data_IF_714023329838
#
_entry.id   IF_714023329838
#
_cell.length_a   1.000
_cell.length_b   1.000
_cell.length_c   1.000
_cell.angle_alpha   90.00
_cell.angle_beta   90.00
_cell.angle_gamma   90.00
#
_symmetry.space_group_name_H-M   'P 1'
#
loop_
_entity.id
_entity.type
_entity.pdbx_description
1 polymer ?
#
# COMPACT_ATOMS: atom_id res chain seq x y z
N UNK A 1 40.03 12.42 60.20
CA UNK A 1 39.51 11.16 59.22
C UNK A 1 38.31 11.76 58.51
N UNK A 2 37.34 12.34 59.92
CA UNK A 2 35.60 11.76 59.01
C UNK A 2 35.85 13.50 58.00
N UNK A 3 36.15 14.16 57.80
CA UNK A 3 36.06 15.63 56.82
C UNK A 3 36.11 15.09 55.54
N UNK A 4 37.40 14.36 55.33
CA UNK A 4 37.39 14.31 53.45
C UNK A 4 36.63 13.56 53.68
N UNK A 5 36.45 12.04 54.19
CA UNK A 5 35.01 11.31 53.35
C UNK A 5 34.09 11.88 53.67
N UNK A 6 33.27 12.46 54.82
CA UNK A 6 32.20 13.61 54.09
C UNK A 6 32.15 14.30 53.06
N UNK A 7 33.46 14.94 53.13
CA UNK A 7 33.63 15.78 51.38
C UNK A 7 33.55 14.70 50.03
N UNK A 8 34.23 13.78 50.33
CA UNK A 8 34.28 12.80 48.77
C UNK A 8 32.30 12.43 49.19
N UNK A 9 31.63 11.91 49.90
CA UNK A 9 30.34 11.44 50.06
C UNK A 9 29.36 12.41 49.18
N UNK A 10 29.76 13.60 49.53
CA UNK A 10 28.90 14.73 49.16
C UNK A 10 29.23 14.89 47.35
N UNK A 11 30.16 14.81 47.25
CA UNK A 11 31.04 15.35 45.64
C UNK A 11 30.39 13.61 45.00
N UNK A 12 30.24 12.64 45.44
CA UNK A 12 29.65 11.39 45.25
C UNK A 12 27.54 11.49 44.68
N UNK A 13 27.31 11.94 45.62
CA UNK A 13 25.80 12.18 45.81
C UNK A 13 25.56 13.58 44.61
N UNK A 14 26.45 14.78 44.75
CA UNK A 14 26.30 15.64 43.69
C UNK A 14 26.35 14.95 42.79
N UNK A 15 27.36 14.36 42.00
CA UNK A 15 27.48 13.66 40.63
C UNK A 15 26.88 12.87 40.38
N UNK A 16 25.83 11.93 41.05
CA UNK A 16 24.81 10.95 40.90
C UNK A 16 23.70 11.97 40.60
N UNK A 17 23.15 13.35 41.38
CA UNK A 17 22.59 13.97 41.11
C UNK A 17 22.19 14.50 39.61
N UNK A 18 23.62 15.06 39.07
CA UNK A 18 23.31 15.96 38.23
C UNK A 18 23.16 14.62 37.50
N UNK A 19 23.93 13.84 37.32
CA UNK A 19 23.64 12.61 35.90
C UNK A 19 22.64 12.19 35.78
N UNK A 20 21.68 12.50 37.31
CA UNK A 20 20.70 12.07 37.09
C UNK A 20 19.31 13.07 36.42
N UNK A 21 19.59 14.35 36.30
CA UNK A 21 19.58 15.33 35.61
C UNK A 21 19.18 14.93 33.85
N UNK A 22 20.87 14.82 33.73
CA UNK A 22 21.19 14.73 32.45
C UNK A 22 20.51 13.43 31.83
N UNK A 23 20.57 12.22 32.47
CA UNK A 23 19.71 11.46 32.25
C UNK A 23 18.49 11.21 32.19
N UNK A 24 17.60 12.03 32.55
CA UNK A 24 15.99 12.46 32.56
C UNK A 24 15.84 13.73 31.50
N UNK A 25 16.40 14.31 31.13
CA UNK A 25 16.40 15.50 30.19
C UNK A 25 16.73 15.07 28.90
N UNK A 26 17.33 13.89 28.82
CA UNK A 26 18.25 13.01 27.86
C UNK A 26 16.65 12.15 27.25
N UNK A 27 16.07 11.14 28.07
CA UNK A 27 14.92 10.52 28.16
C UNK A 27 13.74 11.59 27.51
N UNK A 28 13.26 12.65 28.02
CA UNK A 28 12.42 13.85 27.61
C UNK A 28 12.70 14.41 26.09
N UNK A 29 13.50 14.28 25.35
CA UNK A 29 14.11 14.80 24.53
C UNK A 29 13.98 13.76 23.51
N UNK A 30 14.38 12.24 23.93
CA UNK A 30 14.56 11.19 23.12
C UNK A 30 13.12 10.69 22.92
N UNK A 31 12.00 10.96 23.83
CA UNK A 31 10.49 11.11 23.93
C UNK A 31 9.79 11.80 22.79
N UNK A 32 10.54 13.10 22.74
CA UNK A 32 9.65 13.75 21.79
C UNK A 32 10.16 13.52 20.47
N UNK A 33 11.46 13.59 20.40
CA UNK A 33 11.96 13.18 18.80
C UNK A 33 11.10 11.87 18.46
N UNK A 34 11.04 10.97 19.24
CA UNK A 34 10.63 9.51 18.36
C UNK A 34 9.34 9.82 18.45
N UNK A 35 8.24 10.59 19.42
CA UNK A 35 6.95 10.59 18.71
C UNK A 35 6.50 11.48 17.69
N UNK A 36 7.51 12.78 17.78
CA UNK A 36 7.15 13.59 16.70
C UNK A 36 7.68 13.03 14.97
N UNK A 37 8.71 12.32 14.91
CA UNK A 37 9.41 11.36 14.10
C UNK A 37 8.20 10.09 13.36
N UNK A 38 7.30 9.77 14.43
CA UNK A 38 6.48 8.59 14.22
C UNK A 38 5.21 9.41 13.91
N UNK A 39 4.69 10.46 14.24
CA UNK A 39 3.51 11.14 13.84
C UNK A 39 4.02 11.42 12.29
N UNK A 40 4.68 12.20 12.14
CA UNK A 40 5.00 13.04 11.02
C UNK A 40 5.36 11.89 9.88
N UNK A 41 5.78 10.52 9.90
CA UNK A 41 6.27 9.70 9.20
C UNK A 41 4.98 9.13 8.42
N UNK A 42 3.63 8.57 9.42
CA UNK A 42 2.61 8.46 9.57
C UNK A 42 2.13 9.16 8.17
N UNK A 43 2.45 9.99 7.76
CA UNK A 43 1.44 11.00 6.99
C UNK A 43 2.46 11.14 5.62
N UNK A 44 3.70 10.28 5.56
CA UNK A 44 4.46 10.44 4.15
C UNK A 44 3.61 9.22 3.04
N UNK A 45 3.60 10.02 2.07
CA UNK A 45 2.58 9.09 0.90
C UNK A 45 3.17 9.13 -0.33
N UNK A 46 4.33 9.82 -0.67
CA UNK A 46 5.08 10.20 -1.82
C UNK A 46 4.53 11.39 -2.67
N UNK A 47 3.89 12.28 -1.85
CA UNK A 47 2.84 12.99 -2.59
C UNK A 47 3.49 14.52 -1.71
N UNK A 48 3.52 16.03 -2.14
CA UNK A 48 3.79 17.09 -1.50
C UNK A 48 2.83 17.35 -0.68
N UNK A 49 1.46 16.88 -0.92
CA UNK A 49 0.62 16.94 0.67
C UNK A 49 0.65 16.02 1.83
N UNK A 50 1.48 15.19 1.37
CA UNK A 50 1.99 14.36 2.97
C UNK A 50 3.01 14.71 3.69
N UNK A 51 4.28 15.55 2.70
CA UNK A 51 5.30 16.41 3.25
C UNK A 51 4.53 17.41 4.24
N UNK A 52 3.43 17.93 3.58
CA UNK A 52 2.78 19.48 4.35
C UNK A 52 1.99 18.61 5.70
N UNK A 53 1.31 17.31 5.38
CA UNK A 53 0.78 16.90 6.19
C UNK A 53 1.76 16.33 7.44
N UNK A 54 2.95 15.58 7.30
CA UNK A 54 3.77 15.69 7.90
C UNK A 54 4.48 16.62 9.00
N UNK A 55 4.56 17.79 8.97
CA UNK A 55 4.92 18.52 8.74
C UNK A 55 3.72 19.27 10.15
N UNK A 56 2.23 19.18 9.82
CA UNK A 56 1.28 19.66 10.57
C UNK A 56 0.68 18.72 11.23
N UNK A 57 1.23 16.85 11.80
CA UNK A 57 1.23 15.91 12.49
C UNK A 57 2.12 16.10 13.51
N UNK A 58 3.44 16.14 13.19
CA UNK A 58 4.74 16.44 13.75
C UNK A 58 4.59 17.80 14.80
N UNK A 59 4.03 18.59 13.92
CA UNK A 59 4.14 20.11 15.36
C UNK A 59 2.69 19.81 16.19
N UNK A 60 1.99 19.26 15.53
CA UNK A 60 0.79 18.99 16.46
C UNK A 60 0.92 17.85 17.96
N UNK A 61 1.73 16.88 17.24
CA UNK A 61 2.53 15.60 18.12
C UNK A 61 3.68 16.72 19.28
N UNK A 62 3.80 17.66 18.89
CA UNK A 62 5.42 18.65 19.39
C UNK A 62 4.70 19.13 20.68
N UNK A 63 3.63 19.91 20.32
CA UNK A 63 2.34 21.04 21.20
C UNK A 63 1.81 20.12 22.14
N UNK A 64 1.64 18.90 21.84
CA UNK A 64 0.78 17.80 23.56
C UNK A 64 2.30 17.55 24.23
N UNK A 65 2.98 17.58 23.97
CA UNK A 65 4.33 17.08 25.16
C UNK A 65 4.92 18.47 26.07
N UNK A 66 4.76 17.96 27.05
CA UNK A 66 5.29 18.84 27.92
C UNK A 66 6.51 18.22 28.55
N UNK A 67 7.66 19.38 28.58
CA UNK A 67 8.82 19.12 29.14
C UNK A 67 9.44 19.86 30.31
N UNK A 68 10.64 19.84 31.41
CA UNK A 68 10.37 20.37 32.48
C UNK A 68 9.12 20.82 33.37
N UNK A 69 8.70 19.75 33.71
CA UNK A 69 7.30 19.87 34.46
C UNK A 69 6.22 20.76 33.79
N UNK A 70 6.04 20.49 32.79
CA UNK A 70 4.76 21.33 32.44
C UNK A 70 5.21 22.51 31.32
N UNK A 71 6.41 23.02 30.61
CA UNK A 71 6.80 24.19 29.58
C UNK A 71 6.39 23.38 28.49
N UNK A 72 5.96 24.48 27.45
CA UNK A 72 5.93 23.86 25.87
C UNK A 72 6.98 23.80 25.51
N UNK A 73 6.59 22.74 24.73
CA UNK A 73 8.21 22.71 23.50
C UNK A 73 8.21 23.65 23.00
N UNK A 74 9.22 24.84 22.65
CA UNK A 74 9.54 25.93 21.65
C UNK A 74 9.49 25.04 20.21
N UNK A 75 8.52 24.59 19.30
CA UNK A 75 8.33 23.79 18.16
C UNK A 75 8.44 24.43 17.31
N UNK A 76 9.45 24.15 16.08
CA UNK A 76 9.82 24.68 14.67
C UNK A 76 9.90 23.48 13.65
N UNK A 77 9.41 23.58 12.51
CA UNK A 77 9.05 22.50 11.64
C UNK A 77 10.62 22.37 10.99
N UNK A 78 11.98 23.13 11.07
CA UNK A 78 12.96 23.23 10.79
C UNK A 78 13.57 21.79 11.64
N UNK A 79 13.24 21.38 12.19
CA UNK A 79 13.73 19.96 13.23
C UNK A 79 13.46 18.57 12.42
N UNK A 80 12.33 19.29 11.55
CA UNK A 80 11.77 17.65 10.68
C UNK A 80 12.90 17.94 9.38
N UNK A 81 13.73 17.02 8.81
CA UNK A 81 13.74 16.70 7.89
C UNK A 81 13.33 15.04 7.37
N UNK A 82 13.12 15.04 5.94
CA UNK A 82 13.26 14.23 4.69
C UNK A 82 14.18 13.28 4.42
N UNK A 83 13.85 12.18 4.22
CA UNK A 83 14.88 11.33 3.72
C UNK A 83 14.77 10.16 2.79
N UNK A 84 15.37 9.55 2.00
CA UNK A 84 14.77 8.36 1.31
C UNK A 84 15.92 6.97 1.93
N UNK A 85 16.16 7.36 2.78
CA UNK A 85 17.21 6.06 3.65
C UNK A 85 16.99 6.18 5.30
N UNK A 86 16.80 5.24 6.33
CA UNK A 86 17.45 5.78 7.16
C UNK A 86 18.79 5.82 7.79
N UNK A 87 19.54 5.89 6.98
CA UNK A 87 20.88 5.71 7.54
C UNK A 87 21.67 7.24 7.50
N UNK A 88 22.31 7.47 8.03
CA UNK A 88 23.26 9.12 8.36
C UNK A 88 23.00 9.84 7.02
N UNK A 89 23.66 9.40 5.52
CA UNK A 89 23.73 9.99 4.40
C UNK A 89 22.45 9.56 3.70
N UNK A 90 21.00 9.42 4.39
CA UNK A 90 19.73 9.40 3.55
C UNK A 90 19.73 10.33 2.97
N UNK A 91 20.38 11.13 2.57
CA UNK A 91 19.82 12.48 1.36
C UNK A 91 18.81 13.21 2.26
N UNK A 92 18.85 13.38 3.55
CA UNK A 92 18.06 14.60 4.40
C UNK A 92 18.31 15.93 3.69
N UNK A 93 16.70 16.14 3.50
CA UNK A 93 16.59 17.73 3.06
C UNK A 93 14.98 18.21 3.85
N UNK A 94 15.04 19.39 3.99
CA UNK A 94 14.40 20.48 4.43
C UNK A 94 12.65 20.03 3.33
N UNK A 95 11.50 20.92 3.52
CA UNK A 95 10.45 20.31 3.75
C UNK A 95 10.31 20.82 2.24
N UNK A 96 10.96 22.44 1.48
CA UNK A 96 10.42 22.33 -0.10
C UNK A 96 11.23 21.66 -0.72
N UNK A 97 12.28 21.30 -0.61
CA UNK A 97 13.20 20.51 -1.23
C UNK A 97 12.14 19.03 -1.23
N UNK A 98 12.05 18.72 -0.12
CA UNK A 98 11.14 17.10 -0.35
C UNK A 98 9.61 17.34 -0.89
N UNK A 99 9.29 18.65 -0.67
CA UNK A 99 7.94 18.58 -1.86
C UNK A 99 8.50 18.43 -3.11
N UNK A 100 9.13 19.03 -3.58
CA UNK A 100 9.55 19.18 -5.31
C UNK A 100 10.23 17.77 -5.41
N UNK A 101 10.32 16.78 -4.86
CA UNK A 101 10.43 15.27 -5.08
C UNK A 101 10.07 14.61 -4.23
N UNK A 102 8.77 14.16 -3.60
CA UNK A 102 7.92 13.70 -2.75
C UNK A 102 8.23 11.95 -2.64
N UNK A 103 7.92 11.55 -3.77
CA UNK A 103 8.23 10.30 -4.57
C UNK A 103 9.71 9.27 -3.54
N UNK A 104 10.37 9.98 -3.21
CA UNK A 104 11.26 9.35 -2.70
C UNK A 104 11.99 9.58 -1.07
N UNK A 105 10.85 10.18 -0.36
CA UNK A 105 10.80 10.87 0.64
C UNK A 105 10.22 9.74 1.54
N UNK A 106 10.35 9.15 2.57
CA UNK A 106 9.75 8.08 3.21
C UNK A 106 10.19 8.18 4.63
N UNK A 107 10.90 8.78 5.24
CA UNK A 107 11.92 8.69 6.49
C UNK A 107 11.67 10.09 6.62
N UNK A 108 11.52 10.39 8.53
CA UNK A 108 11.34 11.85 9.07
C UNK A 108 12.64 11.11 9.67
N UNK A 109 13.19 12.60 9.96
CA UNK A 109 14.21 12.85 11.01
C UNK A 109 14.07 13.82 11.98
N UNK A 110 13.95 13.74 13.36
CA UNK A 110 13.84 14.83 13.94
C UNK A 110 14.74 15.12 14.96
N UNK A 111 15.32 16.36 14.98
CA UNK A 111 16.45 16.77 15.61
C UNK A 111 16.28 17.65 16.44
N UNK A 112 16.24 17.66 17.82
CA UNK A 112 16.27 18.36 18.81
C UNK A 112 17.42 19.43 18.78
N UNK A 113 18.64 19.70 18.55
CA UNK A 113 19.36 20.73 18.66
C UNK A 113 18.80 22.07 17.96
N UNK A 114 17.96 21.54 16.70
CA UNK A 114 17.28 22.94 15.84
C UNK A 114 16.75 24.05 17.19
N UNK A 115 16.10 23.11 18.01
CA UNK A 115 14.74 23.28 18.90
C UNK A 115 15.14 24.40 20.19
N UNK A 116 16.58 25.46 19.70
CA UNK A 116 17.28 25.90 20.81
C UNK A 116 17.83 25.14 21.80
N UNK A 117 18.99 26.37 22.38
CA UNK A 117 20.18 25.36 23.28
C UNK A 117 19.28 25.34 24.46
N UNK A 118 18.31 26.24 25.26
CA UNK A 118 17.31 26.05 26.36
C UNK A 118 16.61 24.88 26.47
N UNK A 119 16.12 24.34 25.63
CA UNK A 119 15.75 23.03 25.87
C UNK A 119 16.23 22.43 26.00
N UNK A 120 17.83 21.89 25.87
CA UNK A 120 18.18 20.85 26.13
C UNK A 120 19.87 21.21 27.29
N UNK A 121 19.40 22.39 27.21
CA UNK A 121 20.81 22.97 28.28
C UNK A 121 20.33 22.28 30.08
N UNK A 122 21.20 22.22 30.57
CA UNK A 122 20.95 21.67 31.87
C UNK A 122 21.81 21.89 33.03
N UNK A 123 21.49 23.26 33.54
CA UNK A 123 22.61 23.55 34.85
C UNK A 123 22.98 22.19 35.48
N UNK A 124 23.88 22.00 35.79
CA UNK A 124 24.59 21.07 36.96
C UNK A 124 25.00 21.77 38.24
N UNK A 125 24.63 21.35 39.03
CA UNK A 125 24.32 21.92 40.57
C UNK A 125 26.08 22.03 41.34
N UNK A 126 26.36 20.52 41.08
CA UNK A 126 27.82 20.44 41.77
C UNK A 126 28.70 20.10 40.72
N UNK A 127 28.80 19.56 39.92
CA UNK A 127 29.86 19.68 38.54
C UNK A 127 30.40 20.99 38.45
N UNK A 128 29.95 22.31 38.45
CA UNK A 128 30.92 23.26 38.67
C UNK A 128 31.40 23.32 39.69
N UNK A 129 31.16 22.74 40.32
CA UNK A 129 32.48 22.94 41.84
C UNK A 129 33.62 22.04 41.90
N UNK A 130 33.48 20.94 40.59
CA UNK A 130 34.53 20.07 40.53
C UNK A 130 35.18 20.31 39.49
N UNK A 131 34.47 21.23 38.58
CA UNK A 131 35.23 21.52 37.21
C UNK A 131 35.89 22.56 37.02
N UNK A 132 35.28 24.02 37.51
CA UNK A 132 35.14 25.40 38.08
C UNK A 132 34.59 25.58 36.59
N UNK A 133 33.57 25.30 36.35
CA UNK A 133 33.02 25.48 35.37
C UNK A 133 31.28 25.79 35.07
N UNK A 134 31.08 27.13 34.96
CA UNK A 134 29.41 26.64 35.11
C UNK A 134 28.84 27.04 33.58
N UNK A 135 28.94 26.16 33.13
CA UNK A 135 28.37 26.35 31.49
C UNK A 135 27.70 24.99 31.39
N UNK A 136 26.84 25.33 31.28
CA UNK A 136 25.39 24.26 30.91
C UNK A 136 25.75 23.46 30.32
N UNK A 137 25.40 21.54 30.79
CA UNK A 137 25.45 20.91 29.92
C UNK A 137 24.18 20.88 28.94
N UNK A 138 24.21 20.94 27.40
CA UNK A 138 23.75 20.75 26.53
C UNK A 138 23.37 19.15 25.84
N UNK A 139 22.62 19.15 25.83
CA UNK A 139 21.90 17.77 25.55
C UNK A 139 20.81 17.71 23.71
N UNK A 140 21.11 17.06 22.88
CA UNK A 140 20.03 17.00 21.93
C UNK A 140 19.83 15.57 21.60
N UNK A 141 18.60 15.11 21.19
CA UNK A 141 18.45 13.82 20.40
C UNK A 141 17.63 14.05 18.96
N UNK A 142 18.44 12.54 18.20
CA UNK A 142 17.38 12.35 17.52
C UNK A 142 17.10 10.92 17.23
N UNK A 143 16.13 11.16 16.54
CA UNK A 143 15.02 10.07 16.16
C UNK A 143 14.42 9.73 14.65
N UNK A 144 15.02 8.63 13.93
CA UNK A 144 14.37 8.26 12.76
C UNK A 144 13.03 7.50 12.78
N UNK A 145 11.97 8.35 11.92
CA UNK A 145 11.10 7.00 11.91
C UNK A 145 10.36 7.10 10.14
N UNK A 146 10.16 5.96 9.54
CA UNK A 146 9.80 5.65 8.25
C UNK A 146 8.86 4.88 8.23
N UNK A 147 8.26 5.18 7.09
CA UNK A 147 7.17 3.86 6.34
C UNK A 147 7.76 2.89 5.94
N UNK A 148 7.93 1.30 6.82
CA UNK A 148 8.68 1.09 6.46
C UNK A 148 7.89 -0.29 5.50
N UNK A 149 6.76 -0.36 5.39
CA UNK A 149 6.03 -1.50 5.36
C UNK A 149 4.15 -1.09 4.70
N UNK A 150 3.91 -1.79 3.57
CA UNK A 150 2.46 -1.52 3.31
C UNK A 150 2.36 -3.23 3.07
N UNK A 151 0.86 -3.14 3.23
CA UNK A 151 0.32 -4.62 2.99
C UNK A 151 -0.43 -4.92 1.58
N UNK A 152 0.53 -5.92 1.05
CA UNK A 152 -0.14 -6.23 -0.24
C UNK A 152 -0.16 -7.46 -0.56
N UNK A 153 -1.18 -8.02 -1.54
CA UNK A 153 -0.76 -9.68 -1.67
C UNK A 153 0.29 -10.27 -2.62
N UNK A 154 0.76 -11.48 -2.24
CA UNK A 154 1.89 -11.98 -2.42
C UNK A 154 2.14 -12.16 -4.39
N UNK A 155 1.04 -12.19 -4.96
CA UNK A 155 0.83 -11.54 -6.28
C UNK A 155 1.34 -10.11 -6.80
N UNK A 156 2.05 -10.38 -7.92
CA UNK A 156 2.46 -9.22 -9.11
C UNK A 156 2.19 -9.25 -9.97
N UNK A 157 1.76 -8.49 -11.23
CA UNK A 157 1.55 -9.01 -12.44
C UNK A 157 2.11 -7.49 -12.73
N UNK A 158 2.60 -7.08 -14.48
CA UNK A 158 3.12 -6.45 -14.61
C UNK A 158 2.16 -5.33 -15.12
N UNK A 159 2.71 -3.84 -14.99
CA UNK A 159 1.79 -3.18 -15.75
C UNK A 159 1.66 -3.30 -16.86
N UNK A 160 0.39 -3.09 -17.79
CA UNK A 160 0.25 -3.58 -19.00
C UNK A 160 0.75 -1.83 -19.64
N UNK A 161 0.98 -0.86 -18.98
CA UNK A 161 1.87 0.57 -19.47
C UNK A 161 1.95 1.17 -18.55
N UNK A 162 2.84 1.43 -19.37
CA UNK A 162 4.26 3.02 -18.00
C UNK A 162 3.42 4.09 -17.41
N UNK A 163 2.18 4.21 -18.23
CA UNK A 163 1.35 5.57 -17.71
C UNK A 163 0.90 5.52 -16.65
N UNK A 164 0.75 6.12 -15.60
CA UNK A 164 -0.13 6.13 -14.49
C UNK A 164 -1.16 6.07 -15.09
N UNK A 165 -1.91 7.24 -15.59
CA UNK A 165 -3.37 7.26 -16.32
C UNK A 165 -3.26 7.92 -17.54
N UNK A 166 -4.07 7.69 -18.34
CA UNK A 166 -3.92 7.95 -20.22
C UNK A 166 -5.59 7.83 -19.82
N UNK A 167 -6.11 9.16 -21.02
CA UNK A 167 -7.20 9.31 -21.55
C UNK A 167 -7.19 7.78 -22.73
N UNK A 168 -8.97 7.15 -22.78
CA UNK A 168 -9.02 6.11 -23.82
C UNK A 168 -10.39 7.08 -24.19
N UNK A 169 -9.92 7.40 -25.85
CA UNK A 169 -11.25 7.83 -25.91
C UNK A 169 -12.59 6.52 -26.34
N UNK A 170 -13.73 7.00 -26.30
CA UNK A 170 -14.60 6.47 -26.85
C UNK A 170 -15.81 7.28 -27.28
N UNK A 171 -17.23 6.35 -27.70
CA UNK A 171 -18.36 6.84 -28.22
C UNK A 171 -18.94 8.27 -27.23
N UNK A 172 -18.26 8.08 -26.27
CA UNK A 172 -19.24 8.92 -25.07
C UNK A 172 -18.57 10.62 -25.67
N UNK A 173 -19.40 11.66 -24.59
CA UNK A 173 -18.91 13.04 -24.00
C UNK A 173 -17.50 12.98 -23.49
N UNK A 174 -17.06 12.29 -22.75
CA UNK A 174 -15.95 12.36 -22.07
C UNK A 174 -15.03 10.73 -22.05
N UNK A 175 -13.82 10.92 -22.39
CA UNK A 175 -12.97 10.41 -22.37
C UNK A 175 -12.97 9.18 -20.82
N UNK A 176 -12.31 7.65 -21.06
CA UNK A 176 -12.60 7.37 -20.11
C UNK A 176 -10.73 7.17 -19.37
N UNK A 177 -10.50 7.26 -18.22
CA UNK A 177 -9.13 6.95 -17.44
C UNK A 177 -8.93 5.28 -17.67
N UNK A 178 -7.94 5.70 -17.61
CA UNK A 178 -6.84 4.35 -18.07
C UNK A 178 -5.81 3.93 -17.11
N UNK A 179 -5.58 3.08 -16.06
CA UNK A 179 -4.11 3.45 -14.92
C UNK A 179 -3.29 2.32 -15.54
N UNK A 180 -2.15 3.07 -15.67
CA UNK A 180 -1.42 1.83 -16.06
C UNK A 180 -1.53 0.34 -16.91
N UNK A 181 -2.50 1.04 -17.82
CA UNK A 181 -3.20 0.04 -19.02
C UNK A 181 -4.51 -1.03 -18.82
N UNK A 182 -4.71 -0.28 -16.95
CA UNK A 182 -6.20 -1.33 -16.51
C UNK A 182 -7.10 -0.29 -16.47
N UNK A 183 -8.20 -0.95 -16.91
CA UNK A 183 -9.56 -0.23 -16.95
C UNK A 183 -10.68 -0.76 -16.73
N UNK A 184 -10.93 0.35 -15.54
CA UNK A 184 -11.67 -0.38 -14.06
C UNK A 184 -13.04 -0.61 -14.42
N UNK A 185 -13.53 -1.75 -13.83
CA UNK A 185 -15.08 -1.96 -14.28
C UNK A 185 -14.47 -3.43 -15.05
N UNK A 186 -13.55 -3.66 -15.29
CA UNK A 186 -13.25 -4.67 -16.61
C UNK A 186 -12.36 -6.11 -15.73
N UNK A 187 -13.32 -6.93 -15.53
CA UNK A 187 -12.47 -8.56 -15.47
C UNK A 187 -10.94 -8.54 -16.17
N UNK A 188 -9.98 -9.67 -15.55
CA UNK A 188 -8.67 -9.48 -16.20
C UNK A 188 -8.40 -10.98 -15.16
N UNK A 189 -7.80 -11.99 -16.35
CA UNK A 189 -7.30 -13.04 -15.68
C UNK A 189 -6.01 -12.81 -15.39
N UNK A 190 -5.52 -12.74 -14.12
CA UNK A 190 -4.45 -11.63 -13.69
C UNK A 190 -3.69 -12.90 -14.47
N UNK A 191 -3.51 -14.36 -14.19
CA UNK A 191 -2.67 -15.34 -15.02
C UNK A 191 -2.06 -15.52 -16.25
N UNK A 192 -2.69 -14.84 -17.15
CA UNK A 192 -2.96 -14.69 -18.32
C UNK A 192 -2.43 -12.77 -19.41
N UNK A 193 -1.08 -12.14 -18.66
CA UNK A 193 -1.41 -11.19 -18.85
C UNK A 193 0.48 -10.86 -19.22
N UNK A 194 1.12 -10.33 -20.32
CA UNK A 194 2.69 -9.93 -20.72
C UNK A 194 2.31 -8.53 -21.72
N UNK A 195 2.96 -7.16 -21.32
CA UNK A 195 2.95 -6.22 -21.95
C UNK A 195 3.85 -6.66 -23.36
N UNK A 196 5.08 -7.66 -22.45
CA UNK A 196 6.23 -7.56 -23.41
C UNK A 196 6.23 -8.85 -24.19
N UNK A 197 5.50 -9.70 -24.08
CA UNK A 197 5.99 -11.11 -24.43
C UNK A 197 4.51 -11.82 -25.12
N UNK A 198 3.92 -12.82 -25.55
CA UNK A 198 3.13 -13.11 -25.85
C UNK A 198 2.84 -14.49 -25.01
N UNK A 199 3.45 -14.76 -24.35
CA UNK A 199 3.35 -16.08 -23.17
C UNK A 199 3.41 -15.42 -21.73
N UNK A 200 2.36 -15.73 -20.84
CA UNK A 200 1.86 -14.87 -19.59
C UNK A 200 2.75 -14.98 -18.81
N UNK A 201 3.03 -14.03 -18.13
CA UNK A 201 3.86 -13.60 -17.23
C UNK A 201 3.35 -13.24 -15.53
N UNK A 202 3.58 -13.59 -14.61
CA UNK A 202 3.01 -13.32 -13.27
C UNK A 202 4.53 -14.11 -12.22
N UNK A 203 4.10 -12.80 -10.81
CA UNK A 203 5.53 -13.27 -10.32
C UNK A 203 4.61 -13.29 -8.63
N UNK A 204 5.17 -13.90 -7.35
CA UNK A 204 5.53 -13.98 -6.33
C UNK A 204 6.40 -13.14 -5.55
N UNK A 205 5.48 -12.07 -5.02
CA UNK A 205 6.72 -11.31 -4.13
C UNK A 205 7.12 -12.09 -3.12
N UNK A 206 8.73 -11.31 -2.39
CA UNK A 206 8.92 -12.35 -1.31
C UNK A 206 8.94 -11.67 -0.06
N UNK A 207 8.33 -12.21 0.77
CA UNK A 207 6.95 -11.70 2.08
C UNK A 207 8.10 -11.92 2.95
N UNK A 208 9.40 -12.18 2.97
CA UNK A 208 10.78 -12.21 3.90
C UNK A 208 12.10 -11.12 3.61
N UNK A 209 11.84 -10.87 2.77
CA UNK A 209 13.11 -9.92 2.22
C UNK A 209 13.15 -8.69 2.85
N UNK A 210 14.36 -8.03 3.75
CA UNK A 210 14.27 -6.24 4.69
C UNK A 210 14.25 -5.46 3.32
N UNK A 211 13.71 -4.08 3.15
CA UNK A 211 14.36 -3.33 2.52
C UNK A 211 15.38 -3.35 1.74
N UNK A 212 15.75 -3.44 0.66
CA UNK A 212 16.93 -3.42 0.04
C UNK A 212 17.40 -4.48 0.17
N UNK A 213 17.57 -5.91 0.93
CA UNK A 213 18.32 -6.69 0.99
C UNK A 213 17.88 -7.88 -0.08
N UNK A 214 18.90 -8.62 -0.39
CA UNK A 214 19.03 -9.93 -0.86
C UNK A 214 18.20 -10.86 0.18
N UNK A 215 17.13 -11.44 -0.94
CA UNK A 215 16.07 -12.37 -0.44
C UNK A 215 16.82 -13.81 -0.92
N UNK A 216 16.53 -14.63 -0.21
CA UNK A 216 16.22 -15.58 -0.02
C UNK A 216 15.56 -16.85 -1.29
N UNK A 217 16.21 -17.38 -1.91
CA UNK A 217 15.22 -18.44 -3.09
C UNK A 217 14.08 -19.00 -2.85
N UNK A 218 14.29 -19.70 -1.16
CA UNK A 218 13.58 -20.40 -0.72
C UNK A 218 11.94 -19.59 -0.44
N UNK A 219 12.35 -18.16 0.40
CA UNK A 219 11.15 -17.14 0.61
C UNK A 219 10.18 -17.30 -0.76
N UNK A 220 10.30 -17.51 -1.94
CA UNK A 220 8.84 -17.74 -2.25
C UNK A 220 8.48 -18.87 -2.64
N UNK A 221 8.63 -19.89 -2.24
CA UNK A 221 8.06 -21.15 -2.03
C UNK A 221 6.34 -21.22 -1.79
N UNK A 222 5.43 -21.92 -2.80
CA UNK A 222 4.51 -22.06 -2.18
C UNK A 222 4.34 -22.26 -0.78
N UNK A 223 5.16 -22.52 -0.53
CA UNK A 223 4.85 -23.27 1.16
C UNK A 223 5.25 -22.24 2.27
N UNK A 224 6.02 -21.07 1.76
CA UNK A 224 6.58 -19.60 2.98
C UNK A 224 5.66 -18.89 2.08
N UNK A 225 4.59 -18.75 1.21
CA UNK A 225 4.45 -17.56 0.86
C UNK A 225 2.88 -18.28 0.97
N UNK A 226 1.92 -19.25 1.32
CA UNK A 226 0.74 -20.04 1.34
C UNK A 226 0.13 -18.88 3.30
N UNK A 227 0.96 -18.66 3.66
CA UNK A 227 0.21 -18.31 5.27
C UNK A 227 -0.32 -16.51 4.64
N UNK A 228 0.66 -15.95 3.97
CA UNK A 228 0.42 -14.63 3.48
C UNK A 228 -0.53 -14.37 2.19
N UNK A 229 -1.24 -15.61 1.49
CA UNK A 229 -2.05 -15.41 0.97
C UNK A 229 -2.88 -15.81 1.35
N UNK A 230 -3.56 -16.95 1.85
CA UNK A 230 -4.35 -16.92 3.23
C UNK A 230 -4.72 -15.58 4.11
N UNK A 231 -4.10 -14.82 4.44
CA UNK A 231 -4.05 -13.44 5.13
C UNK A 231 -4.50 -12.43 4.14
N UNK A 232 -4.16 -12.62 2.82
CA UNK A 232 -4.36 -11.21 1.54
C UNK A 232 -3.42 -10.10 2.14
N UNK A 233 -2.61 -10.22 2.92
CA UNK A 233 -1.79 -8.95 3.05
C UNK A 233 -0.15 -9.73 3.32
N UNK A 234 0.09 -9.48 3.02
CA UNK A 234 2.09 -9.55 3.76
C UNK A 234 2.74 -7.85 3.30
N UNK A 235 3.92 -7.80 4.35
CA UNK A 235 4.25 -6.60 4.57
C UNK A 235 5.59 -6.15 2.99
N UNK A 236 5.37 -5.06 2.26
CA UNK A 236 6.86 -4.87 1.37
C UNK A 236 6.81 -3.40 2.13
N UNK A 237 8.45 -3.38 1.69
CA UNK A 237 8.88 -2.30 2.35
C UNK A 237 9.03 -1.01 2.32
N UNK A 238 8.24 -0.86 0.40
CA UNK A 238 8.12 0.24 -0.20
C UNK A 238 7.14 0.19 -1.30
N UNK A 239 6.43 0.63 -2.19
CA UNK A 239 5.33 0.57 -3.14
C UNK A 239 5.91 1.18 -4.11
N UNK A 240 5.65 2.29 -4.30
CA UNK A 240 6.37 3.36 -5.44
C UNK A 240 7.43 3.27 -5.78
N UNK A 241 8.27 2.99 -7.04
CA UNK A 241 9.41 3.33 -7.27
C UNK A 241 10.18 2.86 -6.65
N UNK A 242 10.12 1.52 -5.36
CA UNK A 242 11.47 0.96 -4.90
C UNK A 242 11.32 -0.63 -5.18
N UNK A 243 12.90 -1.18 -4.99
CA UNK A 243 12.91 -2.26 -5.64
C UNK A 243 12.14 -3.36 -4.42
N UNK A 244 11.80 -4.68 -4.91
CA UNK A 244 10.98 -5.52 -4.37
C UNK A 244 11.93 -6.90 -4.86
N UNK A 245 11.94 -7.97 -4.33
CA UNK A 245 12.16 -9.44 -4.34
C UNK A 245 10.84 -9.96 -5.11
N UNK A 246 11.25 -10.93 -6.34
CA UNK A 246 9.92 -11.40 -6.64
C UNK A 246 10.46 -12.33 -7.50
N UNK A 247 9.90 -13.68 -7.56
CA UNK A 247 10.18 -14.65 -8.57
C UNK A 247 9.29 -15.12 -9.51
N UNK A 248 9.58 -15.85 -10.67
CA UNK A 248 8.64 -16.32 -11.48
C UNK A 248 8.17 -17.55 -11.73
N UNK A 249 7.66 -18.38 -11.69
CA UNK A 249 5.56 -18.18 -11.91
C UNK A 249 5.71 -17.90 -10.48
N UNK A 250 3.94 -17.19 -10.28
CA UNK A 250 3.50 -17.25 -9.12
C UNK A 250 2.80 -18.65 -8.72
N UNK A 251 3.00 -19.43 -8.02
CA UNK A 251 2.75 -21.00 -7.92
C UNK A 251 1.10 -21.15 -7.47
N UNK A 252 0.25 -20.49 -8.65
CA UNK A 252 -0.96 -20.63 -8.31
C UNK A 252 -1.50 -22.05 -8.60
N UNK A 253 -0.89 -22.85 -9.11
CA UNK A 253 -1.60 -24.74 -9.26
C UNK A 253 -1.55 -24.75 -7.87
N UNK A 254 -0.07 -24.22 -6.44
CA UNK A 254 -0.49 -24.68 -5.48
C UNK A 254 -1.00 -23.98 -4.36
N UNK A 255 -1.56 -22.75 -4.77
CA UNK A 255 -2.12 -20.94 -4.15
C UNK A 255 -3.42 -20.90 -4.37
N UNK A 256 -4.31 -21.64 -5.57
CA UNK A 256 -5.44 -21.12 -6.06
C UNK A 256 -6.19 -21.25 -4.63
N UNK A 257 -6.42 -22.63 -4.08
CA UNK A 257 -6.85 -23.15 -2.72
C UNK A 257 -7.02 -21.46 -1.45
N UNK A 258 -6.01 -21.17 -1.36
CA UNK A 258 -5.57 -20.23 -0.39
C UNK A 258 -6.15 -19.13 -0.76
N UNK A 259 -6.47 -18.85 -1.66
CA UNK A 259 -6.77 -17.79 -2.42
C UNK A 259 -8.16 -17.78 -2.22
N UNK A 260 -8.67 -19.03 -2.66
CA UNK A 260 -10.48 -19.63 -2.27
C UNK A 260 -11.05 -19.12 -0.99
N UNK A 261 -10.25 -19.62 -0.17
CA UNK A 261 -10.33 -18.89 1.66
C UNK A 261 -11.19 -17.86 1.48
N UNK A 262 -11.09 -16.66 0.46
CA UNK A 262 -12.24 -15.39 0.14
C UNK A 262 -13.83 -15.79 0.25
N UNK A 263 -13.80 -16.71 -0.38
CA UNK A 263 -14.97 -17.35 -1.15
C UNK A 263 -15.71 -18.22 -0.06
N UNK A 264 -15.24 -18.42 1.03
CA UNK A 264 -15.63 -19.82 2.07
C UNK A 264 -15.15 -20.73 1.73
N UNK A 265 -14.22 -21.25 1.36
CA UNK A 265 -13.79 -22.16 0.48
C UNK A 265 -12.82 -22.86 1.21
N UNK A 266 -12.66 -23.89 2.16
CA UNK A 266 -11.33 -23.98 3.01
C UNK A 266 -10.91 -25.64 2.86
N UNK A 267 -11.60 -26.30 1.70
CA UNK A 267 -11.31 -27.74 1.38
C UNK A 267 -10.02 -27.60 0.73
N UNK A 268 -9.41 -28.50 1.55
CA UNK A 268 -7.61 -28.87 0.98
C UNK A 268 -6.96 -27.58 1.55
N UNK A 269 -7.39 -26.57 1.90
CA UNK A 269 -6.47 -25.06 1.75
C UNK A 269 -5.62 -25.15 3.25
N UNK A 270 -4.87 -24.90 3.35
CA UNK A 270 -3.89 -24.37 4.54
C UNK A 270 -4.52 -23.31 5.48
N UNK A 271 -5.79 -22.26 4.88
CA UNK A 271 -6.27 -21.89 5.91
C UNK A 271 -7.21 -21.61 6.59
N UNK A 272 -7.17 -21.23 7.81
CA UNK A 272 -8.10 -21.50 9.31
C UNK A 272 -9.24 -19.82 9.09
N UNK A 273 -10.06 -20.08 8.76
CA UNK A 273 -11.49 -19.29 9.06
C UNK A 273 -11.29 -17.89 10.17
N UNK A 274 -10.40 -18.22 10.32
CA UNK A 274 -9.91 -17.70 12.31
C UNK A 274 -9.09 -16.44 11.19
N UNK A 275 -7.83 -17.33 10.72
CA UNK A 275 -6.89 -16.20 10.35
C UNK A 275 -7.43 -15.53 9.24
N UNK A 276 -7.64 -16.60 7.83
CA UNK A 276 -8.57 -16.22 6.61
C UNK A 276 -9.72 -15.98 6.22
N UNK A 277 -10.67 -15.02 7.33
CA UNK A 277 -11.90 -14.64 7.26
C UNK A 277 -12.30 -15.22 5.78
N UNK A 278 -14.03 -15.39 5.42
CA UNK A 278 -14.31 -15.04 3.61
C UNK A 278 -14.94 -14.06 3.84
N UNK A 279 -15.21 -13.33 2.77
CA UNK A 279 -15.54 -12.01 2.17
C UNK A 279 -17.43 -12.14 3.38
N UNK A 280 -17.76 -10.98 3.53
CA UNK A 280 -19.07 -10.89 3.65
C UNK A 280 -19.95 -11.18 2.19
N UNK A 281 -19.77 -11.33 1.23
CA UNK A 281 -20.50 -11.56 -0.01
C UNK A 281 -19.68 -12.39 -0.94
N UNK A 282 -19.84 -14.03 -0.91
CA UNK A 282 -19.43 -14.94 -1.17
C UNK A 282 -19.90 -15.53 -2.57
N UNK A 283 -20.95 -14.25 -3.40
CA UNK A 283 -21.57 -14.69 -4.44
C UNK A 283 -20.52 -14.64 -5.75
N UNK A 284 -20.24 -15.53 -6.55
CA UNK A 284 -19.56 -15.78 -7.64
C UNK A 284 -20.00 -14.58 -8.53
N UNK A 285 -19.03 -14.20 -9.50
CA UNK A 285 -20.26 -13.25 -10.40
C UNK A 285 -19.65 -13.89 -12.19
N UNK A 286 -19.79 -15.24 -12.06
CA UNK A 286 -19.33 -16.27 -13.36
C UNK A 286 -20.22 -15.67 -14.70
N UNK A 287 -19.79 -15.88 -15.50
CA UNK A 287 -20.58 -16.75 -16.67
C UNK A 287 -21.28 -17.87 -16.03
N UNK A 288 -22.36 -18.03 -16.49
CA UNK A 288 -23.13 -19.25 -16.28
C UNK A 288 -24.82 -18.81 -16.41
N UNK A 289 -25.08 -20.50 -17.11
CA UNK A 289 -26.90 -20.35 -17.72
C UNK A 289 -27.55 -20.34 -16.33
N UNK A 290 -27.41 -20.67 -15.27
CA UNK A 290 -28.33 -20.11 -14.09
C UNK A 290 -27.98 -19.45 -13.61
N UNK A 291 -26.78 -19.22 -12.70
CA UNK A 291 -26.40 -18.45 -11.67
C UNK A 291 -25.45 -17.21 -12.53
N UNK A 292 -25.58 -16.89 -13.62
CA UNK A 292 -24.64 -15.72 -13.80
C UNK A 292 -24.83 -14.45 -13.69
N UNK A 293 -24.19 -13.19 -14.33
CA UNK A 293 -24.48 -11.89 -14.35
C UNK A 293 -25.97 -11.36 -14.65
N UNK A 294 -26.66 -10.99 -14.25
CA UNK A 294 -28.07 -10.82 -14.35
C UNK A 294 -28.16 -9.30 -15.04
N UNK A 295 -27.67 -8.58 -14.56
CA UNK A 295 -27.62 -7.20 -15.51
C UNK A 295 -26.92 -6.76 -16.74
N UNK A 296 -26.57 -8.13 -17.46
CA UNK A 296 -25.82 -7.99 -19.20
C UNK A 296 -26.90 -8.91 -19.61
N UNK A 297 -27.04 -8.69 -20.94
CA UNK A 297 -27.74 -9.27 -22.00
C UNK A 297 -27.11 -8.83 -23.27
N UNK A 298 -26.67 -10.10 -23.98
CA UNK A 298 -26.26 -11.36 -23.45
C UNK A 298 -25.44 -11.37 -22.37
N UNK A 299 -25.22 -12.76 -21.95
CA UNK A 299 -24.39 -12.71 -20.47
C UNK A 299 -23.01 -13.25 -21.73
N UNK A 300 -21.89 -12.69 -21.04
CA UNK A 300 -20.70 -12.86 -21.54
C UNK A 300 -20.53 -14.28 -21.46
N UNK A 301 -20.08 -15.23 -21.99
CA UNK A 301 -19.41 -16.24 -22.46
C UNK A 301 -18.26 -16.77 -21.53
N UNK A 302 -17.32 -15.68 -21.21
CA UNK A 302 -16.16 -15.88 -20.32
C UNK A 302 -16.00 -15.25 -19.37
N UNK A 303 -15.02 -15.56 -17.88
CA UNK A 303 -15.31 -15.20 -16.89
C UNK A 303 -14.19 -13.88 -16.56
N UNK A 304 -13.50 -13.51 -17.53
CA UNK A 304 -12.91 -12.25 -17.79
C UNK A 304 -12.65 -12.11 -19.21
N UNK A 305 -12.59 -10.83 -19.54
CA UNK A 305 -12.04 -10.27 -20.68
C UNK A 305 -10.63 -11.26 -21.49
N UNK A 306 -11.38 -11.68 -22.93
CA UNK A 306 -10.38 -12.46 -23.61
C UNK A 306 -8.99 -12.30 -23.83
N UNK A 307 -8.21 -12.39 -23.80
CA UNK A 307 -6.72 -12.47 -23.80
C UNK A 307 -6.29 -13.27 -25.42
N UNK A 308 -5.46 -12.30 -25.92
CA UNK A 308 -4.77 -12.42 -27.55
C UNK A 308 -3.69 -11.89 -27.50
N UNK A 309 -2.61 -12.31 -28.31
CA UNK A 309 -1.37 -12.27 -28.66
C UNK A 309 -1.64 -11.03 -29.60
N UNK A 310 -1.10 -9.98 -29.56
CA UNK A 310 -1.24 -8.66 -30.38
C UNK A 310 0.38 -8.40 -30.63
N UNK A 311 1.18 -8.40 -31.63
CA UNK A 311 2.62 -8.38 -31.73
C UNK A 311 3.56 -9.21 -30.93
N UNK A 312 3.96 -8.35 -30.22
CA UNK A 312 4.87 -8.58 -28.87
C UNK A 312 4.21 -8.60 -27.60
N UNK A 313 3.12 -8.52 -27.51
CA UNK A 313 2.96 -8.40 -26.27
C UNK A 313 1.27 -9.57 -25.99
N UNK A 314 0.96 -9.77 -24.82
CA UNK A 314 -0.51 -10.51 -24.51
C UNK A 314 -1.22 -9.44 -23.81
N UNK A 315 -2.20 -9.35 -24.62
CA UNK A 315 -3.33 -8.41 -24.22
C UNK A 315 -4.61 -8.97 -23.59
N UNK A 316 -5.71 -7.93 -24.17
CA UNK A 316 -6.95 -8.33 -23.73
C UNK A 316 -7.87 -7.89 -24.81
N UNK A 317 -9.02 -8.08 -25.46
CA UNK A 317 -9.80 -7.38 -25.81
C UNK A 317 -10.33 -6.12 -25.74
N UNK A 318 -9.94 -5.95 -24.49
CA UNK A 318 -10.63 -4.39 -24.25
C UNK A 318 -9.46 -3.23 -23.77
N UNK A 319 -7.63 -3.87 -24.27
CA UNK A 319 -6.90 -3.07 -24.58
C UNK A 319 -7.21 -1.61 -25.26
N UNK A 320 -6.78 -0.51 -24.32
CA UNK A 320 -6.86 0.64 -24.93
C UNK A 320 -5.90 1.00 -26.26
N UNK A 321 -4.96 0.61 -26.17
CA UNK A 321 -3.72 0.38 -27.06
C UNK A 321 -4.07 -0.15 -28.64
N UNK A 322 -4.53 -1.12 -28.32
CA UNK A 322 -4.80 -1.88 -29.78
C UNK A 322 -5.53 -3.12 -29.84
N UNK A 323 -7.05 -2.66 -29.52
CA UNK A 323 -8.03 -3.43 -29.28
C UNK A 323 -8.22 -4.42 -30.57
N UNK A 324 -8.63 -5.33 -30.91
CA UNK A 324 -9.01 -6.34 -31.66
C UNK A 324 -10.27 -6.27 -32.59
N UNK A 325 -9.89 -6.50 -34.20
CA UNK A 325 -11.53 -6.40 -34.99
C UNK A 325 -12.42 -7.97 -34.01
N UNK A 326 -13.55 -7.64 -34.94
CA UNK A 326 -14.20 -9.20 -34.55
C UNK A 326 -14.73 -8.76 -33.80
N UNK A 327 -14.90 -8.11 -32.52
CA UNK A 327 -14.87 -7.97 -31.22
C UNK A 327 -16.86 -8.26 -31.02
N UNK A 328 -16.87 -9.58 -30.15
CA UNK A 328 -18.39 -9.78 -29.30
C UNK A 328 -18.69 -9.81 -27.82
N UNK A 329 -20.40 -9.47 -27.56
CA UNK A 329 -20.49 -9.96 -26.73
C UNK A 329 -19.97 -10.73 -25.51
N UNK A 330 -19.42 -11.90 -26.22
CA UNK A 330 -19.07 -13.35 -25.98
C UNK A 330 -17.39 -12.99 -24.89
N UNK A 331 -16.91 -12.18 -25.86
CA UNK A 331 -15.57 -12.04 -25.38
C UNK A 331 -15.08 -11.02 -24.36
N UNK A 332 -16.31 -10.68 -23.91
CA UNK A 332 -15.85 -9.36 -22.56
C UNK A 332 -16.11 -10.54 -21.39
N UNK A 333 -15.97 -10.81 -20.33
CA UNK A 333 -16.00 -11.30 -19.16
C UNK A 333 -16.96 -10.61 -18.29
N UNK A 334 -17.53 -10.72 -16.90
CA UNK A 334 -18.44 -9.91 -16.00
C UNK A 334 -17.95 -8.21 -16.18
N UNK A 335 -18.63 -7.22 -15.94
CA UNK A 335 -18.32 -6.05 -15.89
C UNK A 335 -18.74 -4.84 -14.90
N UNK A 336 -18.34 -4.44 -14.41
CA UNK A 336 -18.44 -3.50 -13.02
C UNK A 336 -19.50 -3.95 -12.05
N UNK A 337 -18.44 -5.83 -11.33
CA UNK A 337 -19.20 -6.24 -10.53
C UNK A 337 -19.01 -5.43 -9.14
N UNK A 338 -17.73 -4.53 -8.61
CA UNK A 338 -17.08 -3.98 -8.24
C UNK A 338 -16.73 -2.63 -8.05
N UNK A 339 -16.76 -2.29 -9.36
CA UNK A 339 -16.08 -0.95 -9.72
C UNK A 339 -16.85 -0.66 -10.76
N UNK A 340 -16.86 0.93 -11.74
CA UNK A 340 -17.27 0.81 -12.82
C UNK A 340 -16.10 2.16 -13.20
N UNK A 341 -16.09 2.11 -14.71
CA UNK A 341 -15.49 2.98 -15.31
C UNK A 341 -15.18 4.19 -15.15
N UNK A 342 -14.24 5.18 -15.01
CA UNK A 342 -14.15 6.26 -14.37
C UNK A 342 -13.68 7.47 -15.54
N UNK A 343 -14.03 8.53 -15.60
CA UNK A 343 -13.66 9.70 -16.99
C UNK A 343 -12.35 10.31 -16.41
N UNK A 344 -11.75 10.42 -17.56
CA UNK A 344 -10.49 10.86 -17.29
C UNK A 344 -10.35 12.77 -16.66
N UNK A 345 -11.33 13.14 -17.15
CA UNK A 345 -11.29 14.22 -16.78
C UNK A 345 -10.96 14.97 -15.07
N UNK A 346 -11.50 13.94 -14.41
CA UNK A 346 -11.18 14.29 -12.92
C UNK A 346 -9.55 13.44 -12.27
N UNK A 347 -8.93 13.46 -13.26
CA UNK A 347 -7.94 12.72 -13.05
C UNK A 347 -6.79 13.55 -13.21
N UNK A 348 -5.40 13.73 -12.26
CA UNK A 348 -4.49 14.48 -11.84
C UNK A 348 -3.23 13.81 -11.81
N UNK A 349 -2.46 13.72 -12.36
CA UNK A 349 -1.29 12.92 -12.05
C UNK A 349 -0.24 13.26 -10.97
N UNK A 350 -0.24 12.44 -9.73
CA UNK A 350 0.24 12.80 -8.64
C UNK A 350 -0.61 12.91 -8.02
N UNK A 351 -1.55 13.37 -7.98
CA UNK A 351 -2.55 13.95 -6.74
C UNK A 351 -3.87 12.32 -6.43
N UNK A 352 -3.70 12.43 -5.31
CA UNK A 352 -4.58 11.22 -4.85
C UNK A 352 -6.01 11.41 -5.72
N UNK A 353 -6.66 10.07 -5.49
CA UNK A 353 -7.99 9.81 -5.89
C UNK A 353 -9.06 10.75 -5.08
N UNK A 354 -9.91 11.70 -5.33
CA UNK A 354 -10.58 12.05 -3.98
C UNK A 354 -11.41 11.12 -3.65
N UNK A 355 -11.67 11.58 -2.02
CA UNK A 355 -12.63 10.48 -0.93
C UNK A 355 -13.83 10.41 -2.10
N UNK A 356 -14.75 11.06 -2.76
CA UNK A 356 -15.80 10.56 -2.79
C UNK A 356 -15.66 10.18 -4.26
N UNK A 357 -14.30 9.61 -4.62
CA UNK A 357 -13.95 9.04 -6.27
C UNK A 357 -13.84 9.92 -7.02
N UNK A 358 -13.16 9.25 -8.44
CA UNK A 358 -13.25 10.22 -9.73
C UNK A 358 -14.97 10.18 -10.01
N UNK A 359 -15.01 11.15 -11.18
CA UNK A 359 -16.78 10.87 -11.52
C UNK A 359 -17.22 9.32 -12.49
N UNK A 360 -17.86 8.91 -12.07
CA UNK A 360 -18.18 7.62 -12.69
C UNK A 360 -19.26 7.71 -14.25
N UNK A 361 -18.82 6.83 -14.88
CA UNK A 361 -19.58 6.51 -16.28
C UNK A 361 -21.27 5.89 -15.78
N UNK A 362 -22.04 6.19 -16.46
CA UNK A 362 -23.77 5.61 -15.84
C UNK A 362 -24.05 4.41 -16.48
N UNK A 363 -24.63 3.61 -16.08
CA UNK A 363 -25.12 2.30 -16.88
C UNK A 363 -25.25 2.63 -18.80
N UNK A 364 -26.20 3.30 -18.66
CA UNK A 364 -26.47 4.46 -20.10
C UNK A 364 -25.02 4.53 -20.96
N UNK A 365 -23.96 4.84 -20.54
CA UNK A 365 -22.61 5.27 -21.18
C UNK A 365 -21.77 3.09 -21.64
N UNK A 366 -22.94 2.31 -21.31
CA UNK A 366 -22.24 0.84 -21.59
C UNK A 366 -21.39 0.59 -22.96
N UNK A 367 -22.79 0.99 -23.73
CA UNK A 367 -22.42 0.63 -25.30
C UNK A 367 -21.40 1.02 -26.26
N UNK A 368 -21.38 2.59 -25.37
CA UNK A 368 -20.45 3.74 -25.89
C UNK A 368 -18.88 2.95 -25.17
N UNK A 369 -18.66 2.48 -24.22
CA UNK A 369 -17.36 2.23 -23.55
C UNK A 369 -17.27 0.85 -23.98
N UNK A 370 -18.10 0.14 -24.42
CA UNK A 370 -17.91 -1.44 -24.40
C UNK A 370 -18.50 -1.48 -25.73
N UNK A 371 -17.89 -1.37 -26.95
CA UNK A 371 -18.29 -1.83 -28.47
C UNK A 371 -18.41 -2.86 -28.70
N UNK A 372 -19.84 -3.13 -29.39
CA UNK A 372 -20.05 -4.57 -29.53
C UNK A 372 -19.97 -5.72 -28.22
N UNK A 373 -19.99 -5.12 -27.33
CA UNK A 373 -20.02 -5.76 -25.53
C UNK A 373 -21.30 -6.11 -25.43
N UNK A 374 -21.77 -6.50 -24.14
CA UNK A 374 -23.23 -6.83 -23.36
C UNK A 374 -24.02 -6.14 -23.40
N UNK A 375 -25.05 -5.78 -23.79
CA UNK A 375 -25.76 -4.66 -23.53
C UNK A 375 -26.46 -4.54 -22.01
N UNK A 376 -26.32 -3.63 -21.51
CA UNK A 376 -26.37 -3.34 -19.99
C UNK A 376 -28.18 -3.69 -19.76
N UNK A 377 -28.20 -4.16 -18.98
CA UNK A 377 -30.19 -4.03 -18.53
C UNK A 377 -30.08 -4.68 -17.43
N UNK A 378 -31.55 -3.93 -16.54
CA UNK A 378 -31.87 -3.99 -15.18
C UNK A 378 -30.21 -3.95 -13.93
N UNK A 379 -29.54 -3.14 -14.96
CA UNK A 379 -28.10 -2.76 -13.89
C UNK A 379 -28.55 -2.08 -12.66
N UNK A 380 -28.07 -3.17 -11.23
CA UNK A 380 -28.56 -2.32 -10.17
C UNK A 380 -27.70 -0.83 -10.00
N UNK A 381 -29.02 -0.33 -8.77
CA UNK A 381 -28.41 1.41 -8.52
C UNK A 381 -27.43 1.10 -7.60
N UNK A 382 -26.85 0.01 -6.68
CA UNK A 382 -26.11 -0.28 -6.44
C UNK A 382 -24.88 -1.21 -6.90
N UNK A 383 -23.80 -1.01 -6.85
CA UNK A 383 -22.79 -1.83 -7.26
C UNK A 383 -23.18 -3.65 -6.74
N UNK A 384 -23.50 -4.32 -7.77
CA UNK A 384 -23.60 -5.39 -7.29
C UNK A 384 -22.91 -5.94 -5.75
N UNK A 385 -21.78 -6.59 -6.02
CA UNK A 385 -20.71 -6.69 -4.54
C UNK A 385 -21.47 -6.21 -3.22
N UNK A 386 -22.47 -4.94 -3.23
CA UNK A 386 -22.77 -4.67 -2.01
C UNK A 386 -24.07 -4.79 -1.71
N UNK A 387 -24.96 -5.50 -2.84
CA UNK A 387 -26.02 -6.12 -2.13
C UNK A 387 -25.53 -7.06 -0.76
N UNK A 388 -26.90 -7.20 -0.24
CA UNK A 388 -27.01 -7.96 1.12
C UNK A 388 -28.17 -8.60 0.77
N UNK A 389 -28.80 -9.00 -0.24
CA UNK A 389 -29.56 -10.02 -0.66
C UNK A 389 -29.82 -9.89 -2.22
N UNK A 390 -31.16 -11.00 -2.43
CA UNK A 390 -31.15 -11.27 -4.05
C UNK A 390 -30.17 -12.09 -4.84
N UNK A 391 -30.46 -12.12 -5.97
CA UNK A 391 -29.50 -12.99 -6.66
C UNK A 391 -27.69 -12.13 -7.05
N UNK A 392 -27.30 -11.09 -7.00
CA UNK A 392 -26.23 -10.67 -6.49
C UNK A 392 -25.55 -11.08 -5.16
N UNK A 393 -26.31 -11.34 -3.82
CA UNK A 393 -25.61 -11.62 -2.55
C UNK A 393 -25.63 -13.51 -2.51
N UNK A 394 -25.12 -13.79 -1.75
CA UNK A 394 -24.52 -14.74 -1.22
C UNK A 394 -23.84 -14.52 0.25
N UNK A 395 -24.18 -15.14 1.64
CA UNK A 395 -23.81 -15.36 2.67
C UNK A 395 -22.64 -16.22 2.70
N UNK A 396 -21.73 -16.09 3.29
CA UNK A 396 -20.93 -17.37 3.72
C UNK A 396 -21.45 -18.50 4.56
N UNK A 397 -20.99 -19.32 5.17
CA UNK A 397 -21.82 -20.14 6.19
C UNK A 397 -22.00 -19.90 7.33
N UNK A 398 -22.97 -20.62 7.65
CA UNK A 398 -23.86 -19.89 9.08
C UNK A 398 -22.42 -19.55 10.14
N UNK A 399 -21.40 -20.93 10.37
CA UNK A 399 -20.50 -20.78 10.76
C UNK A 399 -19.19 -19.60 10.80
N UNK A 400 -18.79 -19.35 9.92
CA UNK A 400 -17.97 -18.20 9.02
C UNK A 400 -18.71 -16.46 8.82
N UNK A 401 -20.16 -16.78 9.66
CA UNK A 401 -20.60 -15.37 9.13
C UNK A 401 -19.96 -14.35 10.43
N UNK A 402 -20.18 -14.53 11.26
CA UNK A 402 -19.58 -14.23 12.50
C UNK A 402 -18.09 -13.23 12.25
N UNK A 403 -17.35 -13.74 11.81
CA UNK A 403 -15.95 -13.47 10.89
C UNK A 403 -15.40 -12.98 10.03
N UNK A 404 -16.66 -13.24 8.65
CA UNK A 404 -16.74 -12.67 7.89
C UNK A 404 -16.16 -11.25 7.73
N UNK A 405 -15.47 -10.33 6.25
CA UNK A 405 -15.29 -9.15 6.58
C UNK A 405 -15.67 -8.39 5.10
N UNK A 406 -15.59 -7.07 5.06
CA UNK A 406 -15.98 -6.77 3.54
C UNK A 406 -14.75 -5.99 2.95
N UNK A 407 -14.84 -6.38 1.25
CA UNK A 407 -13.71 -6.03 0.87
C UNK A 407 -12.53 -7.22 0.51
N UNK A 408 -12.97 -8.57 1.75
CA UNK A 408 -11.61 -9.23 1.64
C UNK A 408 -11.30 -9.98 -0.03
N UNK A 409 -11.83 -9.70 -0.75
CA UNK A 409 -12.01 -10.26 -2.31
C UNK A 409 -10.97 -9.25 -2.58
N UNK A 410 -10.75 -8.40 -2.08
CA UNK A 410 -10.22 -7.35 -2.98
C UNK A 410 -8.75 -7.06 -2.81
N UNK A 411 -8.05 -7.57 -3.84
CA UNK A 411 -6.70 -8.27 -3.49
C UNK A 411 -5.70 -6.82 -4.02
N UNK A 412 -5.05 -6.52 -3.12
CA UNK A 412 -3.88 -4.85 -3.39
C UNK A 412 -2.68 -5.42 -4.25
N UNK A 413 -2.75 -5.68 -5.32
CA UNK A 413 -1.61 -6.32 -6.17
C UNK A 413 -0.37 -5.49 -6.81
N UNK A 414 0.59 -5.06 -6.40
CA UNK A 414 1.44 -4.71 -6.99
C UNK A 414 2.31 -4.88 -8.41
N UNK A 415 2.09 -3.62 -8.99
CA UNK A 415 1.91 -3.60 -10.89
C UNK A 415 3.78 -3.50 -11.11
N UNK A 416 4.45 -4.05 -11.56
CA UNK A 416 5.52 -4.18 -11.40
C UNK A 416 6.21 -3.34 -13.15
N UNK A 417 7.26 -2.35 -13.23
CA UNK A 417 7.83 -2.22 -14.18
C UNK A 417 8.26 -3.15 -15.13
N UNK A 418 7.92 -4.02 -16.09
CA UNK A 418 8.36 -4.89 -16.92
C UNK A 418 8.94 -4.48 -18.19
N UNK A 419 10.24 -5.02 -18.52
CA UNK A 419 10.49 -6.57 -18.52
C UNK A 419 10.78 -6.84 -17.17
N UNK A 420 10.25 -7.68 -16.68
CA UNK A 420 11.60 -8.64 -15.31
C UNK A 420 12.34 -9.71 -15.74
N UNK A 421 13.54 -9.66 -15.68
CA UNK A 421 14.11 -11.04 -15.67
C UNK A 421 12.94 -12.10 -15.04
N UNK A 422 13.51 -13.62 -15.72
CA UNK A 422 12.96 -14.46 -15.40
C UNK A 422 14.21 -15.13 -14.08
N UNK A 423 13.27 -16.10 -13.70
CA UNK A 423 13.91 -16.36 -12.52
C UNK A 423 12.92 -16.38 -11.11
N UNK A 424 14.30 -16.69 -9.56
CA UNK A 424 14.18 -17.29 -8.81
C UNK A 424 14.84 -15.47 -7.84
N UNK A 425 13.95 -14.97 -7.08
CA UNK A 425 14.69 -13.88 -5.90
C UNK A 425 15.70 -12.86 -6.97
N UNK A 426 14.38 -12.11 -8.10
CA UNK A 426 15.10 -11.47 -9.25
C UNK A 426 14.66 -9.58 -8.38
N UNK A 427 15.29 -8.80 -8.93
CA UNK A 427 14.85 -7.28 -8.40
C UNK A 427 13.85 -6.98 -9.25
N UNK A 428 12.86 -6.17 -8.96
CA UNK A 428 11.81 -5.74 -9.70
C UNK A 428 11.58 -4.04 -8.78
N UNK A 429 10.88 -3.77 -9.65
CA UNK A 429 10.30 -2.33 -9.57
C UNK A 429 8.59 -2.12 -9.42
N UNK A 430 8.46 -1.92 -8.12
CA UNK A 430 6.86 -1.63 -7.87
C UNK A 430 6.34 -0.40 -8.70
N UNK A 431 6.02 -0.28 -9.35
CA UNK A 431 5.42 1.51 -9.92
C UNK A 431 3.86 1.82 -9.26
N UNK A 432 3.24 0.64 -9.09
CA UNK A 432 1.79 1.28 -8.23
C UNK A 432 1.28 -0.10 -7.77
N UNK A 433 0.38 -0.21 -6.99
CA UNK A 433 -0.89 -0.95 -5.94
C UNK A 433 -2.03 -1.04 -6.84
N UNK A 434 -2.52 -1.91 -8.15
CA UNK A 434 -3.93 -2.25 -8.20
C UNK A 434 -4.56 -2.70 -7.43
N UNK A 435 -5.56 -2.46 -7.49
CA UNK A 435 -6.87 -2.52 -6.97
C UNK A 435 -7.49 -3.52 -7.46
N UNK A 436 -7.59 -4.87 -7.15
CA UNK A 436 -8.30 -5.96 -7.78
C UNK A 436 -9.41 -7.02 -6.98
N UNK A 437 -10.55 -6.40 -7.49
CA UNK A 437 -11.43 -7.84 -7.07
C UNK A 437 -12.06 -8.73 -7.49
N UNK A 438 -11.55 -9.93 -6.70
CA UNK A 438 -11.90 -11.30 -7.43
C UNK A 438 -13.04 -11.52 -8.24
N UNK A 439 -13.55 -11.78 -8.82
CA UNK A 439 -15.09 -11.84 -9.58
C UNK A 439 -15.50 -13.29 -8.82
N UNK A 440 -14.61 -14.55 -9.22
CA UNK A 440 -14.94 -15.80 -8.73
C UNK A 440 -13.63 -16.35 -8.13
N UNK A 441 -13.91 -17.53 -7.64
CA UNK A 441 -12.95 -18.46 -7.02
C UNK A 441 -11.96 -18.68 -8.13
N UNK A 442 -10.80 -18.47 -7.65
CA UNK A 442 -9.08 -18.80 -8.35
C UNK A 442 -9.45 -20.33 -8.92
N UNK A 443 -8.68 -20.89 -9.82
CA UNK A 443 -8.56 -22.02 -10.49
C UNK A 443 -7.28 -22.57 -10.24
N UNK A 444 -6.92 -23.49 -10.29
CA UNK A 444 -5.22 -24.07 -10.43
C UNK A 444 -4.50 -22.99 -11.62
N UNK A 445 -4.81 -22.11 -12.71
CA UNK A 445 -4.34 -21.49 -13.72
C UNK A 445 -4.95 -20.29 -14.28
N UNK A 446 -6.12 -19.71 -13.15
CA UNK A 446 -6.14 -18.36 -13.45
C UNK A 446 -6.69 -17.89 -12.22
N UNK A 447 -6.84 -16.66 -12.40
CA UNK A 447 -7.49 -15.59 -11.03
C UNK A 447 -8.03 -14.33 -11.72
N UNK A 448 -9.25 -14.10 -11.69
CA UNK A 448 -10.53 -13.86 -12.43
C UNK A 448 -10.71 -12.76 -11.47
N UNK A 449 -9.96 -11.44 -11.66
CA UNK A 449 -10.46 -10.40 -11.00
C UNK A 449 -10.44 -8.81 -11.81
N UNK A 450 -11.65 -8.04 -11.28
CA UNK A 450 -11.72 -6.77 -11.82
C UNK A 450 -11.01 -5.76 -11.59
N UNK A 451 -10.77 -4.92 -12.13
CA UNK A 451 -9.74 -3.72 -11.62
C UNK A 451 -10.75 -2.32 -11.19
N UNK A 452 -10.47 -2.21 -9.55
CA UNK A 452 -10.89 -1.23 -9.22
C UNK A 452 -10.07 0.17 -9.06
N UNK A 453 -8.85 -0.28 -9.61
CA UNK A 453 -8.13 1.69 -9.72
C UNK A 453 -7.02 1.25 -8.91
N UNK A 454 -6.11 2.06 -8.79
CA UNK A 454 -5.02 2.13 -7.92
C UNK A 454 -5.20 2.16 -6.52
N UNK A 455 -4.37 1.74 -5.75
CA UNK A 455 -4.78 2.12 -3.88
C UNK A 455 -3.57 2.94 -3.83
N UNK A 456 -4.24 4.19 -3.46
CA UNK A 456 -3.38 5.47 -2.90
C UNK A 456 -2.77 4.60 -1.55
N UNK A 457 -1.45 4.68 -1.44
CA UNK A 457 -0.72 4.87 -0.39
C UNK A 457 -1.25 4.78 0.91
N UNK A 458 -1.76 6.17 1.26
CA UNK A 458 -2.35 6.36 2.05
C UNK A 458 -3.31 5.72 2.59
N UNK A 459 -4.15 4.94 1.60
CA UNK A 459 -4.89 4.25 2.02
C UNK A 459 -5.13 2.41 2.42
N UNK A 460 -4.40 2.06 2.22
CA UNK A 460 -3.55 0.54 2.45
C UNK A 460 -3.14 0.74 3.91
N UNK A 461 -2.93 -0.13 4.44
CA UNK A 461 -2.92 -0.51 6.24
C UNK A 461 -0.98 -0.41 5.85
N UNK A 462 -0.21 0.84 6.90
CA UNK A 462 1.07 0.77 7.04
C UNK A 462 1.83 0.27 8.26
N UNK A 463 2.92 0.04 8.13
CA UNK A 463 3.43 0.40 9.60
C UNK A 463 4.38 0.91 8.86
N UNK A 464 4.76 2.21 10.62
CA UNK A 464 5.31 3.05 10.62
C UNK A 464 6.57 2.80 11.97
N UNK A 465 7.70 2.57 11.71
CA UNK A 465 9.34 1.93 12.74
C UNK A 465 9.69 3.18 13.13
N UNK A 466 10.73 3.15 14.30
CA UNK A 466 11.96 3.89 14.62
C UNK A 466 12.86 3.10 14.29
N UNK A 467 13.61 3.85 13.47
CA UNK A 467 15.62 3.10 13.13
C UNK A 467 16.18 3.68 14.28
N UNK A 468 17.10 3.11 14.35
CA UNK A 468 18.44 2.81 15.19
C UNK A 468 19.01 4.25 14.91
#
# INVERSE_FOLDING_TARGET
>A
MAVPAVIVMLGVCGLAIDLGLVYNRKAELHGLAKTVALAAARELNGTPAGITAALAKGGDAARRIKFKYGIAVPWTDDAIRFGSSPSADGGWVDAASARSSPAARFYVKVDTSVLGVDLGAIQATLMPILTGSDAPVVISEVAIAGRSAINVDPLAICAMSPLPGAARANTSSSDELVEYGFRRGVTYDLMQLNPNGIAPVHYVVDPVSPPGGLGAAGNTSAGTVSPFVCAGRMWIPRVTGGPIRVSSPFPIGSLYRQLNSRFDQYDGAVCDPGGAPPDFNVKAYTHDTGNGVTWMTPRPAMNSAAGHPSGNRLQTIVDPVSPPSGLDATMYGPLWAYARAVKFSGYTEGVPEPADGYPRFAPSDWPKLYASGPAATSFPSKTPYFSTFGNNYRAPSGEHLPTARINRRLLHVPLLSCPVAPGTNVGATAVAIGKFFMTSPATSSSVFAEFAGIAHESTIPGQVILYP
#
